data_IF_310132987748
#
_entry.id   IF_310132987748
#
_cell.length_a   1.000
_cell.length_b   1.000
_cell.length_c   1.000
_cell.angle_alpha   90.00
_cell.angle_beta   90.00
_cell.angle_gamma   90.00
#
_symmetry.space_group_name_H-M   'P 1'
#
loop_
_entity.id
_entity.type
_entity.pdbx_description
1 polymer ?
#
# COMPACT_ATOMS: atom_id res chain seq x y z
N UNK A 1 -22.79 -42.17 51.10
CA UNK A 1 -21.23 -41.17 50.74
C UNK A 1 -21.53 -40.93 49.34
N UNK A 2 -21.44 -39.36 49.54
CA UNK A 2 -22.29 -39.01 47.93
C UNK A 2 -20.85 -38.20 47.86
N UNK A 3 -19.61 -38.04 47.24
CA UNK A 3 -18.35 -37.71 47.05
C UNK A 3 -18.55 -36.69 45.94
N UNK A 4 -18.92 -35.67 46.27
CA UNK A 4 -19.48 -34.10 45.22
C UNK A 4 -18.02 -34.19 44.70
N UNK A 5 -17.64 -33.95 43.14
CA UNK A 5 -16.61 -33.75 43.01
C UNK A 5 -16.75 -32.29 42.37
N UNK A 6 -16.12 -31.34 42.90
CA UNK A 6 -15.97 -30.01 42.81
C UNK A 6 -15.01 -29.68 41.71
N UNK A 7 -15.30 -29.03 40.46
CA UNK A 7 -15.01 -28.78 39.22
C UNK A 7 -14.18 -27.63 39.58
N UNK A 8 -13.08 -26.92 39.57
CA UNK A 8 -12.76 -25.36 39.59
C UNK A 8 -12.50 -24.93 38.39
N UNK A 9 -13.31 -24.10 37.45
CA UNK A 9 -13.00 -23.62 36.04
C UNK A 9 -12.26 -22.44 36.08
N UNK A 10 -10.81 -22.92 36.17
CA UNK A 10 -9.54 -21.68 36.13
C UNK A 10 -9.98 -21.26 34.59
N UNK A 11 -11.22 -20.34 34.40
CA UNK A 11 -10.98 -18.97 33.70
C UNK A 11 -9.59 -17.96 33.89
N UNK A 12 -8.89 -18.43 32.06
CA UNK A 12 -7.78 -17.86 31.82
C UNK A 12 -8.05 -16.64 31.81
N UNK A 13 -8.18 -15.46 32.03
CA UNK A 13 -8.26 -13.99 31.71
C UNK A 13 -6.75 -13.81 30.84
N UNK A 14 -6.99 -14.03 29.23
CA UNK A 14 -6.06 -13.30 28.60
C UNK A 14 -6.15 -12.01 29.12
N UNK A 15 -5.07 -10.97 29.06
CA UNK A 15 -5.22 -9.39 28.93
C UNK A 15 -5.54 -9.19 27.67
N UNK A 16 -6.90 -8.41 27.27
CA UNK A 16 -7.17 -7.90 26.07
C UNK A 16 -6.19 -6.76 26.06
N UNK A 17 -5.08 -6.87 25.67
CA UNK A 17 -4.29 -5.82 24.96
C UNK A 17 -4.84 -5.07 24.07
N UNK A 18 -6.08 -3.90 24.31
CA UNK A 18 -6.49 -3.08 23.33
C UNK A 18 -5.17 -2.64 22.93
N UNK A 19 -5.44 -2.56 21.70
CA UNK A 19 -4.37 -1.61 20.67
C UNK A 19 -4.50 -0.19 20.55
N UNK A 20 -3.81 0.43 21.22
CA UNK A 20 -3.74 1.41 21.24
C UNK A 20 -3.83 2.44 20.16
N UNK A 21 -4.96 3.28 19.73
CA UNK A 21 -5.34 4.38 18.32
C UNK A 21 -4.80 5.49 18.78
N UNK A 22 -4.03 6.17 17.93
CA UNK A 22 -3.14 7.26 17.90
C UNK A 22 -4.37 8.12 17.12
N UNK A 23 -4.29 9.26 17.01
CA UNK A 23 -5.11 10.15 16.38
C UNK A 23 -4.45 11.31 15.76
N UNK A 24 -3.78 10.85 14.31
CA UNK A 24 -3.27 12.15 13.62
C UNK A 24 -3.70 13.18 13.29
N UNK A 25 -4.90 13.02 12.55
CA UNK A 25 -5.79 14.07 11.57
C UNK A 25 -5.12 14.23 10.57
N UNK A 26 -5.35 13.82 9.25
CA UNK A 26 -4.00 14.62 8.35
C UNK A 26 -4.49 15.56 7.33
N UNK A 27 -5.91 16.24 7.76
CA UNK A 27 -6.71 16.85 6.81
C UNK A 27 -5.83 18.37 7.12
N UNK A 28 -5.50 18.21 8.41
CA UNK A 28 -3.99 19.32 8.49
C UNK A 28 -2.48 19.71 7.80
N UNK A 29 -2.38 18.83 7.19
CA UNK A 29 -1.19 18.51 7.12
C UNK A 29 -1.52 18.61 5.08
N UNK A 30 -2.67 19.30 4.43
CA UNK A 30 -2.63 19.11 3.23
C UNK A 30 -1.98 20.04 3.02
N UNK A 31 -1.00 20.07 1.90
CA UNK A 31 -0.18 20.40 0.92
C UNK A 31 -1.36 21.19 -0.13
N UNK A 32 -1.65 20.30 -0.65
CA UNK A 32 -2.60 21.03 -1.97
C UNK A 32 -3.59 19.80 -2.41
N UNK A 33 -4.59 20.37 -2.69
CA UNK A 33 -5.20 19.44 -4.12
C UNK A 33 -4.48 19.22 -5.13
N UNK A 34 -4.29 18.04 -5.75
CA UNK A 34 -3.53 17.79 -6.78
C UNK A 34 -4.42 18.08 -8.04
N UNK A 35 -3.51 17.93 -9.57
CA UNK A 35 -4.34 18.51 -10.35
C UNK A 35 -5.32 17.46 -11.23
N UNK A 36 -6.16 17.39 -11.69
CA UNK A 36 -7.48 16.69 -12.25
C UNK A 36 -6.74 15.59 -12.76
N UNK A 37 -5.72 15.40 -13.67
CA UNK A 37 -4.92 14.73 -14.11
C UNK A 37 -4.60 12.95 -13.02
N UNK A 38 -4.37 13.49 -12.27
CA UNK A 38 -3.96 12.96 -10.66
C UNK A 38 -5.55 12.26 -9.87
N UNK A 39 -6.68 12.47 -10.52
CA UNK A 39 -7.73 11.66 -10.16
C UNK A 39 -7.82 10.64 -9.37
N UNK A 40 -7.28 9.38 -9.84
CA UNK A 40 -6.83 8.24 -9.70
C UNK A 40 -5.82 7.69 -9.62
N UNK A 41 -4.56 8.98 -8.28
CA UNK A 41 -3.60 8.68 -8.39
C UNK A 41 -3.22 7.15 -7.36
N UNK A 42 -2.54 6.70 -7.41
CA UNK A 42 -2.13 5.10 -6.77
C UNK A 42 -0.77 4.95 -6.72
N UNK A 43 -0.77 5.39 -5.34
CA UNK A 43 1.11 4.42 -5.39
C UNK A 43 1.68 6.12 -5.17
N UNK A 44 2.66 6.11 -3.86
CA UNK A 44 3.66 6.59 -4.06
C UNK A 44 5.42 6.04 -4.03
N UNK A 45 6.08 7.24 -4.34
CA UNK A 45 7.67 6.98 -4.50
C UNK A 45 8.48 7.75 -4.18
N UNK A 46 9.60 7.93 -3.52
CA UNK A 46 10.49 8.79 -3.88
C UNK A 46 11.79 8.05 -4.49
N UNK A 47 11.81 8.65 -5.89
CA UNK A 47 13.41 8.40 -6.42
C UNK A 47 14.28 9.19 -7.12
N UNK A 48 15.59 9.24 -6.73
CA UNK A 48 16.56 10.47 -6.46
C UNK A 48 16.40 11.79 -6.26
N UNK A 49 15.23 11.63 -4.81
CA UNK A 49 14.62 13.01 -4.61
C UNK A 49 13.49 13.65 -5.21
N UNK A 50 12.85 12.91 -5.99
CA UNK A 50 11.44 13.45 -6.42
C UNK A 50 10.71 12.45 -5.98
N UNK A 51 9.33 13.13 -5.70
CA UNK A 51 8.26 12.16 -5.53
C UNK A 51 7.52 11.70 -7.04
N UNK A 52 7.15 10.74 -7.08
CA UNK A 52 6.67 10.06 -8.01
C UNK A 52 5.14 9.56 -7.96
N UNK A 53 3.97 9.21 -8.43
CA UNK A 53 2.92 8.89 -8.53
C UNK A 53 2.52 7.75 -9.91
N UNK A 54 1.80 7.03 -9.92
CA UNK A 54 1.15 6.83 -10.99
C UNK A 54 -0.63 6.93 -10.49
N UNK A 55 -0.97 6.60 -11.99
CA UNK A 55 -3.05 6.41 -11.91
C UNK A 55 -3.30 5.11 -12.08
N UNK A 56 -4.30 4.52 -10.97
CA UNK A 56 -5.35 2.85 -11.02
C UNK A 56 -5.12 2.72 -12.60
N UNK A 57 -6.14 1.62 -12.84
CA UNK A 57 -6.24 1.06 -13.93
C UNK A 57 -6.91 1.66 -15.15
N UNK A 58 -7.05 1.53 -16.31
CA UNK A 58 -7.81 2.02 -17.19
C UNK A 58 -7.18 3.70 -17.89
N UNK A 59 -5.98 3.90 -16.91
CA UNK A 59 -5.33 4.98 -17.53
C UNK A 59 -4.07 4.96 -18.05
N UNK A 60 -3.84 6.31 -18.43
CA UNK A 60 -2.25 6.32 -19.15
C UNK A 60 -1.46 5.63 -18.48
N UNK A 61 -0.60 4.71 -19.39
CA UNK A 61 0.61 4.09 -18.39
C UNK A 61 1.97 5.22 -18.42
N UNK A 62 2.30 5.75 -17.69
CA UNK A 62 2.71 6.72 -17.12
C UNK A 62 3.25 6.96 -15.72
N UNK A 63 4.49 7.53 -15.52
CA UNK A 63 4.61 8.24 -14.02
C UNK A 63 4.56 9.82 -13.92
N UNK A 64 3.92 10.46 -13.07
CA UNK A 64 3.65 11.49 -12.33
C UNK A 64 4.79 11.99 -11.37
N UNK A 65 5.89 12.58 -11.76
CA UNK A 65 7.48 13.43 -10.92
C UNK A 65 6.09 14.75 -10.33
N UNK A 66 6.35 14.66 -8.99
CA UNK A 66 5.27 15.97 -8.33
C UNK A 66 6.50 16.70 -7.77
N UNK A 67 6.09 17.80 -7.86
CA UNK A 67 6.71 18.98 -6.39
C UNK A 67 6.20 18.60 -5.07
N UNK A 68 7.20 18.08 -4.70
CA UNK A 68 6.83 17.93 -2.87
C UNK A 68 6.45 18.90 -2.46
N UNK A 69 6.35 20.40 -2.61
CA UNK A 69 5.78 21.50 -1.95
C UNK A 69 4.51 21.51 -1.94
N UNK A 70 4.22 21.37 -3.40
CA UNK A 70 2.98 22.24 -3.62
C UNK A 70 2.03 21.31 -4.67
N UNK A 71 2.74 19.53 -5.10
CA UNK A 71 2.19 18.44 -5.83
C UNK A 71 1.62 18.89 -7.41
N UNK A 72 2.52 20.11 -7.87
CA UNK A 72 2.26 20.33 -9.14
C UNK A 72 3.12 19.29 -9.54
N UNK A 73 2.54 18.65 -10.85
CA UNK A 73 3.10 17.77 -12.06
C UNK A 73 4.04 18.05 -12.57
N UNK A 74 5.73 18.02 -12.08
CA UNK A 74 6.71 18.88 -12.91
C UNK A 74 7.50 18.07 -13.99
N UNK A 75 6.63 16.73 -14.33
CA UNK A 75 7.20 15.80 -15.30
C UNK A 75 6.82 14.97 -15.53
N UNK A 76 6.58 13.87 -16.36
CA UNK A 76 6.08 12.74 -16.87
C UNK A 76 6.65 11.59 -17.96
N UNK A 77 6.76 10.66 -17.11
CA UNK A 77 7.69 9.62 -17.97
C UNK A 77 6.83 8.74 -18.41
N UNK A 78 6.88 9.51 -19.91
CA UNK A 78 5.66 8.06 -20.67
C UNK A 78 6.16 6.73 -20.99
N UNK A 79 5.46 5.83 -20.65
CA UNK A 79 6.06 4.51 -21.22
C UNK A 79 5.34 3.80 -22.49
N UNK A 80 5.93 2.83 -23.21
CA UNK A 80 4.86 2.30 -23.60
C UNK A 80 4.12 0.84 -23.65
N UNK A 81 4.15 0.72 -22.04
CA UNK A 81 3.66 -0.17 -21.27
C UNK A 81 1.99 0.08 -21.22
N UNK A 82 1.02 -1.46 -20.92
CA UNK A 82 -0.04 -0.89 -20.80
C UNK A 82 -0.65 -1.28 -19.43
N UNK A 83 -1.24 -0.17 -19.07
CA UNK A 83 -2.01 -0.15 -17.64
C UNK A 83 -3.29 -0.77 -17.40
N UNK A 84 -3.27 -2.04 -17.29
CA UNK A 84 -4.29 -3.06 -16.82
C UNK A 84 -4.84 -2.42 -15.48
N UNK A 85 -4.19 -2.85 -14.71
CA UNK A 85 -4.92 -2.32 -12.83
C UNK A 85 -3.45 -2.00 -12.21
N UNK A 86 -2.64 -0.89 -12.83
CA UNK A 86 -1.66 -0.68 -12.32
C UNK A 86 -1.40 0.18 -10.61
N UNK A 87 -1.53 -0.49 -9.53
CA UNK A 87 -1.80 -0.42 -8.16
C UNK A 87 -0.96 0.43 -7.39
N UNK A 88 0.77 0.13 -7.64
CA UNK A 88 1.97 0.51 -7.02
C UNK A 88 3.19 0.65 -7.55
N UNK A 89 3.49 2.18 -7.11
CA UNK A 89 5.26 2.38 -7.31
C UNK A 89 6.17 2.00 -5.97
N UNK A 90 7.12 1.32 -7.06
CA UNK A 90 8.07 0.79 -5.80
C UNK A 90 9.53 1.45 -6.39
N UNK A 91 10.53 1.97 -5.48
CA UNK A 91 11.71 2.41 -6.09
C UNK A 91 13.56 1.88 -5.32
N UNK A 92 14.17 1.50 -6.32
CA UNK A 92 15.71 1.32 -5.73
C UNK A 92 16.46 2.33 -6.42
N UNK A 93 17.66 2.21 -6.71
CA UNK A 93 18.48 3.83 -6.72
C UNK A 93 18.39 3.40 -8.03
N UNK A 94 17.63 2.62 -8.94
CA UNK A 94 18.24 2.65 -10.62
C UNK A 94 16.81 2.92 -11.43
N UNK A 95 15.68 2.39 -10.60
CA UNK A 95 14.54 1.85 -11.60
C UNK A 95 13.37 1.74 -10.47
N UNK A 96 12.18 2.30 -11.14
CA UNK A 96 10.96 2.26 -10.80
C UNK A 96 10.56 0.60 -11.30
N UNK A 97 9.80 0.06 -10.18
CA UNK A 97 8.79 -1.22 -10.21
C UNK A 97 7.44 -0.76 -9.91
N UNK A 98 6.43 -0.87 -11.27
CA UNK A 98 5.34 -0.38 -11.26
C UNK A 98 4.80 -1.75 -11.14
N UNK A 99 3.72 -1.94 -10.23
CA UNK A 99 2.58 -3.13 -9.57
C UNK A 99 1.32 -3.17 -10.70
N UNK A 100 1.26 -3.66 -11.64
CA UNK A 100 -0.07 -3.75 -12.33
C UNK A 100 -0.85 -5.70 -12.14
N UNK A 101 -0.97 -5.07 -10.74
CA UNK A 101 -1.65 -6.35 -10.37
C UNK A 101 -2.93 -6.02 -9.41
N UNK A 102 -3.52 -5.24 -9.79
CA UNK A 102 -5.32 -4.77 -8.88
C UNK A 102 -6.11 -6.31 -9.58
N UNK A 103 -6.58 -6.63 -8.81
CA UNK A 103 -7.86 -7.58 -8.92
C UNK A 103 -8.84 -7.97 -8.12
N UNK A 104 -9.56 -6.99 -8.30
CA UNK A 104 -10.95 -6.69 -7.64
C UNK A 104 -11.80 -7.30 -7.90
N UNK A 105 -11.91 -8.18 -9.16
CA UNK A 105 -12.49 -9.20 -9.23
C UNK A 105 -12.08 -10.70 -8.92
N UNK A 106 -10.74 -10.35 -8.17
CA UNK A 106 -10.22 -12.01 -7.96
C UNK A 106 -9.86 -12.78 -9.20
N UNK A 107 -10.24 -12.30 -10.35
CA UNK A 107 -10.15 -13.70 -11.83
C UNK A 107 -8.50 -13.43 -12.48
N UNK A 108 -7.81 -12.27 -12.24
CA UNK A 108 -6.55 -11.97 -12.93
C UNK A 108 -5.51 -12.90 -12.59
N UNK A 109 -4.77 -13.34 -14.04
CA UNK A 109 -3.91 -14.83 -13.78
C UNK A 109 -2.62 -14.07 -14.39
N UNK A 110 -2.46 -12.81 -14.94
CA UNK A 110 -2.01 -12.33 -15.81
C UNK A 110 -0.83 -10.88 -14.78
N UNK A 111 -0.81 -11.16 -13.36
CA UNK A 111 -0.33 -10.17 -12.11
C UNK A 111 1.10 -10.00 -12.70
N UNK A 112 1.51 -8.40 -13.02
CA UNK A 112 2.61 -8.43 -13.45
C UNK A 112 3.23 -7.53 -12.31
N UNK A 113 4.56 -7.04 -12.51
CA UNK A 113 5.47 -5.92 -11.88
C UNK A 113 6.29 -5.85 -13.40
N UNK A 114 6.52 -4.62 -13.73
CA UNK A 114 7.27 -3.64 -14.65
C UNK A 114 8.65 -3.29 -14.02
N UNK A 115 9.71 -3.56 -14.28
CA UNK A 115 11.32 -2.81 -14.05
C UNK A 115 11.32 -2.02 -15.05
N UNK A 116 11.18 -0.70 -14.56
CA UNK A 116 11.03 0.40 -15.48
C UNK A 116 12.08 1.36 -15.08
N UNK A 117 14.11 1.43 -15.76
CA UNK A 117 15.26 1.56 -15.83
C UNK A 117 14.52 3.18 -15.31
N UNK A 118 15.47 3.87 -14.66
CA UNK A 118 15.45 5.68 -14.51
C UNK A 118 15.86 6.32 -15.27
N UNK A 119 17.23 5.81 -16.04
CA UNK A 119 17.54 6.62 -16.95
C UNK A 119 17.38 5.72 -18.12
N UNK A 120 16.73 6.32 -18.98
CA UNK A 120 16.22 6.05 -19.93
C UNK A 120 16.64 6.94 -21.13
N UNK A 121 16.79 7.25 -22.15
CA UNK A 121 16.76 7.60 -23.22
C UNK A 121 15.36 7.35 -24.40
N UNK A 122 14.54 6.48 -24.43
CA UNK A 122 13.52 5.64 -24.92
C UNK A 122 12.01 5.60 -23.91
N UNK A 123 10.82 5.56 -24.13
CA UNK A 123 9.97 5.38 -23.49
C UNK A 123 10.16 3.59 -23.70
N UNK A 124 10.51 2.76 -24.61
CA UNK A 124 10.70 1.58 -25.05
C UNK A 124 11.99 0.68 -23.80
N UNK A 125 12.90 1.49 -23.60
CA UNK A 125 14.16 1.03 -23.55
C UNK A 125 14.30 0.33 -22.33
N UNK A 126 14.97 -0.80 -22.12
CA UNK A 126 15.19 -1.94 -21.12
C UNK A 126 14.49 -2.12 -20.05
N UNK A 127 12.39 -2.06 -19.98
CA UNK A 127 11.50 -2.81 -19.83
C UNK A 127 11.73 -3.96 -19.61
N UNK A 128 11.94 -4.41 -18.51
CA UNK A 128 11.23 -6.53 -18.24
C UNK A 128 9.98 -6.19 -17.26
N UNK A 129 10.15 -7.27 -17.24
CA UNK A 129 8.08 -7.82 -16.92
C UNK A 129 8.57 -8.78 -16.41
N UNK A 130 8.37 -8.77 -15.02
CA UNK A 130 8.11 -9.81 -14.04
C UNK A 130 6.74 -10.48 -14.27
N UNK A 131 6.10 -11.48 -14.24
CA UNK A 131 4.82 -12.23 -13.71
C UNK A 131 4.95 -12.96 -12.44
N UNK A 132 3.96 -12.95 -11.71
CA UNK A 132 3.98 -13.76 -10.49
C UNK A 132 2.18 -14.22 -10.47
N UNK A 133 2.19 -15.06 -9.33
CA UNK A 133 0.98 -15.61 -9.38
C UNK A 133 0.79 -16.41 -7.43
N UNK A 134 0.25 -16.03 -7.06
CA UNK A 134 -0.38 -16.36 -5.46
C UNK A 134 -0.47 -18.23 -5.40
N UNK A 135 0.31 -18.75 -4.42
CA UNK A 135 0.35 -20.38 -4.46
C UNK A 135 -0.96 -20.84 -4.36
N UNK A 136 -2.07 -20.19 -3.41
CA UNK A 136 -2.71 -20.32 -2.58
C UNK A 136 -4.08 -20.24 -3.36
N UNK A 137 -4.20 -19.20 -4.60
CA UNK A 137 -4.97 -18.79 -5.51
C UNK A 137 -5.66 -20.30 -6.79
N UNK A 138 -6.29 -20.90 -6.37
CA UNK A 138 -7.17 -21.72 -7.00
C UNK A 138 -7.93 -21.86 -8.11
N UNK A 139 -9.05 -20.49 -7.79
CA UNK A 139 -9.86 -20.53 -7.82
C UNK A 139 -10.28 -18.99 -8.86
N UNK A 140 -10.05 -18.75 -10.24
CA UNK A 140 -9.81 -17.56 -10.44
C UNK A 140 -11.41 -16.99 -11.59
N UNK A 141 -12.61 -17.63 -10.94
CA UNK A 141 -14.27 -17.11 -11.03
C UNK A 141 -14.16 -15.63 -10.50
N UNK A 142 -14.72 -14.76 -11.43
CA UNK A 142 -14.86 -13.55 -11.00
C UNK A 142 -16.06 -13.05 -9.89
N UNK A 143 -15.72 -12.44 -8.36
CA UNK A 143 -16.15 -12.24 -7.51
C UNK A 143 -15.84 -11.02 -6.89
N UNK A 144 -16.15 -10.02 -7.72
CA UNK A 144 -15.97 -8.34 -7.03
C UNK A 144 -16.31 -8.09 -5.82
N UNK A 145 -14.82 -7.88 -5.02
CA UNK A 145 -14.89 -7.86 -3.45
C UNK A 145 -15.26 -9.01 -2.62
N UNK A 146 -15.05 -10.15 -3.52
CA UNK A 146 -15.42 -11.46 -2.42
C UNK A 146 -14.27 -12.44 -2.55
N UNK A 147 -12.96 -11.77 -2.33
CA UNK A 147 -12.46 -12.57 -2.21
C UNK A 147 -10.75 -11.85 -1.07
N UNK A 148 -9.24 -12.29 -1.52
CA UNK A 148 -8.42 -11.58 -0.80
C UNK A 148 -7.01 -11.93 -1.69
N UNK A 149 -7.47 -11.78 -2.39
CA UNK A 149 -6.02 -11.77 -3.62
C UNK A 149 -6.15 -11.32 -4.30
N UNK A 150 -5.95 -9.47 -3.89
CA UNK A 150 -5.85 -8.39 -4.52
C UNK A 150 -4.64 -7.60 -3.97
N UNK A 151 -4.08 -6.95 -4.74
CA UNK A 151 -2.86 -6.17 -4.37
C UNK A 151 -2.77 -4.78 -4.29
N UNK A 152 -2.43 -3.84 -4.08
CA UNK A 152 -2.26 -2.56 -3.67
C UNK A 152 -0.88 -1.77 -3.37
N UNK A 153 -0.25 -2.88 -3.02
CA UNK A 153 0.88 -2.08 -1.87
C UNK A 153 1.87 -2.57 -2.32
N UNK A 154 3.40 -2.33 -2.51
CA UNK A 154 4.40 -2.56 -3.15
C UNK A 154 5.84 -1.86 -2.39
N UNK A 155 6.81 -2.53 -1.64
CA UNK A 155 8.10 -1.78 -1.35
C UNK A 155 8.92 -2.91 -2.40
N UNK A 156 10.12 -2.01 -2.67
CA UNK A 156 11.63 -3.03 -2.49
C UNK A 156 12.36 -2.79 -1.63
N UNK A 157 12.64 -4.05 -1.23
CA UNK A 157 13.78 -3.95 0.16
C UNK A 157 14.48 -5.10 -0.13
N UNK A 158 15.44 -5.14 0.33
CA UNK A 158 16.41 -6.31 0.51
C UNK A 158 16.61 -7.29 -0.24
N UNK A 159 16.99 -6.24 -1.90
CA UNK A 159 16.84 -6.81 -3.02
C UNK A 159 15.70 -7.79 -3.47
N UNK A 160 14.51 -7.74 -2.86
CA UNK A 160 13.14 -8.20 -2.94
C UNK A 160 12.21 -7.40 -3.36
N UNK A 161 11.24 -7.51 -3.93
CA UNK A 161 9.66 -6.91 -3.87
C UNK A 161 8.67 -7.52 -2.90
N UNK A 162 8.26 -6.49 -1.96
CA UNK A 162 7.19 -7.43 -1.21
C UNK A 162 6.13 -6.57 -1.17
N UNK A 163 4.81 -7.50 -1.14
CA UNK A 163 3.53 -6.89 -1.82
C UNK A 163 3.10 -7.53 -0.92
N UNK A 164 2.63 -6.73 -0.49
CA UNK A 164 0.81 -6.75 0.47
C UNK A 164 -0.89 -6.81 -0.17
N UNK A 165 -1.27 -7.52 0.31
CA UNK A 165 -2.27 -7.72 -0.25
C UNK A 165 -3.84 -6.86 0.29
N UNK A 166 -4.60 -6.43 -0.37
CA UNK A 166 -6.09 -6.04 -0.08
C UNK A 166 -7.03 -6.76 0.38
N UNK A 167 -7.32 -7.38 1.50
CA UNK A 167 -7.91 -8.45 2.04
C UNK A 167 -9.29 -8.30 1.78
N UNK A 168 -10.14 -7.86 0.77
CA UNK A 168 -11.73 -7.46 0.65
C UNK A 168 -12.54 -8.23 1.49
N UNK A 169 -12.39 -9.60 2.11
CA UNK A 169 -13.38 -10.59 3.09
C UNK A 169 -12.94 -10.04 4.21
N UNK A 170 -11.21 -10.80 4.54
CA UNK A 170 -10.56 -10.73 5.85
C UNK A 170 -10.49 -9.06 6.22
N UNK A 171 -10.14 -7.88 5.86
CA UNK A 171 -9.18 -6.77 6.10
C UNK A 171 -8.14 -7.13 6.72
N UNK A 172 -7.57 -8.19 6.64
CA UNK A 172 -6.41 -8.59 6.53
C UNK A 172 -5.20 -8.03 5.70
N UNK A 173 -3.74 -8.47 5.73
CA UNK A 173 -3.04 -8.09 4.45
C UNK A 173 -2.24 -9.47 4.77
N UNK A 174 -1.47 -10.34 3.76
CA UNK A 174 -0.48 -11.28 3.67
C UNK A 174 0.58 -10.35 2.74
N UNK A 175 1.44 -10.70 3.37
CA UNK A 175 2.33 -10.58 3.03
C UNK A 175 3.35 -11.29 2.15
N UNK A 176 3.52 -11.22 0.45
CA UNK A 176 4.20 -12.18 -0.42
C UNK A 176 5.77 -11.47 -0.81
N UNK A 177 6.87 -11.70 -0.86
CA UNK A 177 7.67 -11.75 -2.00
C UNK A 177 8.11 -11.75 -3.36
N UNK A 178 8.62 -11.39 -3.96
CA UNK A 178 9.00 -11.74 -5.41
C UNK A 178 10.02 -11.42 -5.58
N UNK A 179 11.14 -12.34 -6.29
CA UNK A 179 12.82 -11.68 -6.76
C UNK A 179 12.16 -11.18 -8.41
N UNK A 180 13.08 -9.72 -8.00
CA UNK A 180 13.11 -8.79 -9.23
C UNK A 180 14.01 -9.35 -10.20
N UNK A 181 14.88 -9.78 -9.89
CA UNK A 181 16.11 -10.16 -10.84
C UNK A 181 15.58 -11.69 -11.60
N UNK A 182 14.31 -12.32 -11.43
CA UNK A 182 14.12 -13.42 -11.89
C UNK A 182 12.74 -12.81 -13.29
N UNK A 183 13.95 -12.79 -14.47
CA UNK A 183 12.56 -12.89 -15.54
C UNK A 183 11.55 -13.98 -15.88
N UNK A 184 10.34 -13.38 -16.35
CA UNK A 184 9.30 -14.18 -16.08
C UNK A 184 7.98 -14.25 -15.43
N UNK A 185 7.88 -15.90 -15.33
CA UNK A 185 6.54 -16.27 -13.82
C UNK A 185 7.33 -16.86 -13.09
N UNK A 186 7.23 -16.40 -12.20
CA UNK A 186 7.28 -16.83 -10.52
C UNK A 186 6.05 -16.72 -9.73
N UNK A 187 6.23 -18.31 -8.67
CA UNK A 187 5.50 -18.11 -7.17
C UNK A 187 5.64 -17.07 -6.33
N UNK A 188 4.57 -15.95 -6.08
CA UNK A 188 5.06 -15.57 -4.87
C UNK A 188 5.32 -16.29 -3.74
N UNK A 189 6.43 -15.69 -2.64
CA UNK A 189 6.50 -16.75 -1.84
C UNK A 189 5.70 -16.17 -0.50
N UNK A 190 5.16 -16.87 -0.10
CA UNK A 190 4.51 -15.98 1.36
C UNK A 190 5.14 -16.19 2.21
N UNK A 191 5.52 -14.88 3.49
CA UNK A 191 6.00 -14.71 4.72
C UNK A 191 5.03 -14.77 6.02
N UNK A 192 4.31 -13.67 5.63
CA UNK A 192 3.42 -13.87 6.93
C UNK A 192 2.01 -12.90 6.73
N UNK A 193 1.01 -13.30 7.64
CA UNK A 193 -0.62 -12.55 6.90
C UNK A 193 -0.27 -11.63 8.79
N UNK A 194 -1.24 -10.59 8.23
CA UNK A 194 -1.32 -10.24 9.66
C UNK A 194 -2.84 -9.30 9.47
N UNK A 195 -4.03 -9.50 11.14
CA UNK A 195 -4.72 -8.43 10.94
C UNK A 195 -5.45 -7.31 11.00
N UNK A 196 -4.78 -6.69 10.00
CA UNK A 196 -4.69 -4.73 10.22
C UNK A 196 -5.92 -4.35 10.65
N UNK A 197 -7.04 -5.06 9.89
CA UNK A 197 -8.25 -3.76 9.98
C UNK A 197 -8.72 -3.27 9.41
N UNK A 198 -8.46 -3.15 8.38
CA UNK A 198 -8.34 -2.36 7.23
C UNK A 198 -8.30 -3.13 5.82
N UNK A 199 -8.18 -2.33 4.65
CA UNK A 199 -7.89 -2.86 3.02
C UNK A 199 -6.73 -2.37 2.91
N UNK A 200 -5.66 -2.40 2.76
CA UNK A 200 -4.02 -2.01 2.01
C UNK A 200 -4.50 -1.35 1.21
N UNK A 201 -3.81 -0.01 1.15
CA UNK A 201 -3.87 0.35 -0.23
C UNK A 201 -2.42 1.01 -0.90
N UNK A 202 -1.23 1.22 0.24
CA UNK A 202 0.15 1.64 -0.19
C UNK A 202 0.76 1.07 1.10
N UNK A 203 2.24 0.81 0.38
CA UNK A 203 3.36 0.46 1.78
C UNK A 203 4.39 1.32 1.48
N UNK A 204 5.06 1.96 2.51
CA UNK A 204 6.71 2.69 1.95
C UNK A 204 7.32 1.50 3.30
N UNK A 205 8.87 1.94 3.28
CA UNK A 205 9.73 1.62 4.37
C UNK A 205 10.87 2.24 4.68
N UNK A 206 11.15 3.10 5.85
CA UNK A 206 11.75 3.74 6.24
C UNK A 206 12.68 3.79 7.49
N UNK A 207 13.75 3.67 7.71
CA UNK A 207 14.44 3.65 8.89
C UNK A 207 13.95 1.79 9.93
N UNK A 208 14.03 1.10 9.54
CA UNK A 208 13.27 -0.48 9.55
C UNK A 208 12.51 -0.02 10.52
N UNK A 209 10.75 0.51 9.41
CA UNK A 209 9.80 0.50 9.73
C UNK A 209 8.89 0.47 8.24
N UNK A 210 7.63 -0.31 8.58
CA UNK A 210 7.28 -0.76 7.43
C UNK A 210 5.92 -0.10 7.61
N UNK A 211 5.63 1.08 6.80
CA UNK A 211 4.45 1.83 7.00
C UNK A 211 3.44 1.38 6.19
N UNK A 212 1.73 0.42 6.76
CA UNK A 212 1.12 0.56 5.96
C UNK A 212 -0.62 1.36 5.96
N UNK A 213 -0.48 1.46 4.80
CA UNK A 213 -2.21 2.91 4.80
C UNK A 213 -3.17 2.23 4.23
N UNK A 214 -4.38 2.32 4.34
CA UNK A 214 -5.58 1.90 3.84
C UNK A 214 -6.91 2.68 4.44
N UNK A 215 -7.83 2.05 3.90
CA UNK A 215 -9.22 2.42 4.88
C UNK A 215 -9.96 1.11 4.83
N UNK A 216 -11.02 1.56 5.86
CA UNK A 216 -12.18 0.41 6.36
C UNK A 216 -13.33 0.63 5.24
N UNK A 217 -14.19 -0.76 5.48
CA UNK A 217 -15.41 -0.47 4.05
C UNK A 217 -15.94 0.93 4.75
N UNK A 218 -16.52 1.16 5.83
CA UNK A 218 -16.98 2.67 6.12
C UNK A 218 -16.01 3.86 5.82
N UNK A 219 -15.29 3.84 4.96
CA UNK A 219 -14.96 4.82 4.45
C UNK A 219 -13.61 5.56 6.25
N UNK A 220 -13.26 4.95 6.69
CA UNK A 220 -12.11 5.41 8.15
C UNK A 220 -10.86 5.19 7.65
N UNK A 221 -10.00 5.75 7.32
CA UNK A 221 -8.61 5.76 6.86
C UNK A 221 -7.45 5.27 8.13
N UNK A 222 -6.62 4.86 7.94
CA UNK A 222 -5.63 4.26 9.08
C UNK A 222 -4.23 4.02 8.42
N UNK A 223 -3.15 4.25 9.01
CA UNK A 223 -2.15 4.15 9.17
C UNK A 223 -1.81 2.53 9.86
N UNK A 224 -0.84 2.03 10.18
CA UNK A 224 0.10 1.19 10.64
C UNK A 224 1.60 1.24 10.72
N UNK A 225 2.31 1.43 11.71
CA UNK A 225 3.63 1.36 11.56
C UNK A 225 4.27 -0.30 12.34
N UNK A 226 4.73 -0.75 11.85
CA UNK A 226 5.49 -2.27 11.97
C UNK A 226 7.12 -2.09 11.74
N UNK A 227 7.70 -2.94 13.15
CA UNK A 227 9.14 -2.74 13.41
C UNK A 227 9.52 -3.60 12.74
N UNK A 228 10.83 -3.83 11.70
CA UNK A 228 11.48 -4.90 11.31
C UNK A 228 12.07 -5.71 12.15
N UNK A 229 11.71 -6.86 12.24
CA UNK A 229 12.17 -8.05 13.69
C UNK A 229 13.51 -8.78 12.95
N UNK A 230 13.59 -8.57 11.41
CA UNK A 230 14.87 -9.34 10.76
C UNK A 230 14.59 -9.22 9.24
N UNK A 231 15.70 -8.69 8.36
CA UNK A 231 15.17 -8.76 7.05
C UNK A 231 13.96 -9.44 6.40
N UNK A 232 13.44 -8.38 6.29
CA UNK A 232 11.78 -8.45 5.72
C UNK A 232 10.73 -8.97 6.08
N UNK A 233 10.97 -9.20 7.62
CA UNK A 233 10.21 -9.86 8.48
C UNK A 233 9.29 -8.12 9.57
N UNK A 234 7.96 -8.18 9.05
CA UNK A 234 7.51 -6.87 9.78
C UNK A 234 6.52 -7.11 10.99
N UNK A 235 5.72 -8.65 10.53
CA UNK A 235 4.87 -8.86 11.38
C UNK A 235 4.83 -9.55 12.61
N UNK A 236 6.06 -9.31 13.52
CA UNK A 236 6.74 -10.49 14.80
C UNK A 236 6.18 -9.63 16.28
N UNK A 237 5.83 -8.45 15.60
CA UNK A 237 4.95 -7.49 16.78
C UNK A 237 3.90 -7.07 16.82
N UNK A 238 3.28 -6.34 17.66
CA UNK A 238 1.91 -5.66 17.56
C UNK A 238 2.14 -3.77 17.12
N UNK A 239 1.98 -3.17 15.82
CA UNK A 239 1.70 -2.33 14.97
C UNK A 239 1.85 -0.86 16.34
N UNK A 240 1.96 0.01 15.93
CA UNK A 240 1.54 1.86 16.16
C UNK A 240 0.33 1.91 14.90
N UNK A 241 -1.07 1.70 15.70
CA UNK A 241 -2.20 2.13 14.74
C UNK A 241 -2.14 3.31 14.81
N UNK A 242 -2.45 4.43 13.56
CA UNK A 242 -3.19 5.33 13.38
C UNK A 242 -4.49 6.04 12.84
N UNK A 243 -5.40 6.97 13.00
CA UNK A 243 -6.11 6.92 12.90
C UNK A 243 -5.58 8.35 11.94
N UNK A 244 -6.32 8.31 10.79
CA UNK A 244 -5.82 9.70 9.93
C UNK A 244 -7.30 10.54 9.18
N UNK A 245 -8.49 9.95 9.41
CA UNK A 245 -9.70 10.78 9.04
C UNK A 245 -10.55 9.76 8.58
N UNK A 246 -11.50 10.27 7.26
CA UNK A 246 -12.37 9.91 6.40
C UNK A 246 -11.93 10.14 4.94
N UNK A 247 -12.12 9.19 4.31
CA UNK A 247 -12.31 9.29 3.01
C UNK A 247 -13.15 10.33 2.40
N UNK A 248 -14.31 10.66 3.08
CA UNK A 248 -15.27 12.22 2.92
C UNK A 248 -14.78 12.97 3.53
N UNK A 249 -13.35 12.85 4.08
CA UNK A 249 -12.76 14.48 3.87
C UNK A 249 -11.28 14.45 3.47
N UNK A 250 -10.79 13.34 3.37
CA UNK A 250 -9.45 13.48 2.47
C UNK A 250 -9.41 12.87 1.08
N UNK A 251 -10.22 12.07 0.79
CA UNK A 251 -10.05 11.70 -0.26
C UNK A 251 -9.77 9.67 -0.14
N UNK A 252 -9.99 8.79 -0.90
CA UNK A 252 -9.40 7.60 -0.66
C UNK A 252 -7.70 7.60 -0.82
N UNK A 253 -6.95 7.32 0.53
CA UNK A 253 -5.60 7.56 0.27
C UNK A 253 -5.07 6.27 0.16
N UNK A 254 -4.62 6.34 -1.13
CA UNK A 254 -3.84 5.41 -2.36
C UNK A 254 -2.59 5.28 -2.09
N UNK A 255 -1.56 6.32 -1.50
CA UNK A 255 -0.29 6.62 -1.31
C UNK A 255 -0.07 6.95 0.03
N UNK A 256 1.31 6.03 -0.30
CA UNK A 256 2.31 6.82 1.48
C UNK A 256 3.56 6.55 0.91
N UNK A 257 4.59 7.58 0.86
CA UNK A 257 5.72 7.93 1.01
C UNK A 257 6.50 7.89 2.65
N UNK A 258 8.26 7.67 2.43
CA UNK A 258 8.16 8.16 3.59
C UNK A 258 10.11 8.44 3.92
N UNK A 259 10.50 9.79 3.98
CA UNK A 259 12.09 10.14 3.96
C UNK A 259 12.37 10.64 5.20
N UNK A 260 13.71 11.14 5.64
CA UNK A 260 13.93 11.58 6.30
C UNK A 260 13.24 12.56 7.54
N UNK A 261 12.30 13.26 6.60
CA UNK A 261 11.99 14.45 6.63
C UNK A 261 10.19 14.53 7.37
N UNK A 262 9.63 13.06 6.97
CA UNK A 262 8.55 12.85 7.22
C UNK A 262 7.65 11.85 6.42
N UNK A 263 6.41 11.71 6.49
CA UNK A 263 5.68 11.01 5.75
C UNK A 263 4.98 12.02 4.57
N UNK A 264 4.77 11.47 3.51
CA UNK A 264 3.95 12.09 2.52
C UNK A 264 2.45 11.06 2.18
N UNK A 265 1.14 11.71 1.91
CA UNK A 265 -0.01 10.58 1.39
C UNK A 265 -0.64 11.43 0.43
N UNK A 266 -0.97 10.57 -0.82
CA UNK A 266 -1.75 10.81 -1.73
C UNK A 266 -3.12 10.16 -1.73
N UNK A 267 -4.37 11.52 -1.84
CA UNK A 267 -5.40 10.69 -2.05
C UNK A 267 -6.21 10.72 -3.37
N UNK A 268 -6.43 9.62 -3.75
CA UNK A 268 -7.17 10.18 -4.93
C UNK A 268 -8.58 10.55 -4.65
N UNK A 269 -9.24 10.90 -5.84
CA UNK A 269 -10.62 11.95 -6.22
C UNK A 269 -12.01 10.94 -5.30
N UNK A 270 -12.79 11.45 -4.67
CA UNK A 270 -13.67 10.03 -3.57
C UNK A 270 -15.10 11.41 -4.52
N UNK A 271 -15.73 10.00 -5.12
CA UNK A 271 -17.44 10.65 -4.96
C UNK A 271 -17.94 10.44 -3.88
N UNK A 272 -18.99 11.58 -3.74
CA UNK A 272 -19.83 10.98 -2.88
C UNK A 272 -21.53 11.62 -3.00
N UNK A 273 -22.44 11.60 -2.66
CA UNK A 273 -23.25 11.82 -2.94
C UNK A 273 -23.54 13.38 -2.57
N UNK A 274 -22.73 13.81 -2.10
CA UNK A 274 -22.95 15.25 -1.90
C UNK A 274 -21.97 16.26 -2.42
N UNK A 275 -21.02 15.62 -3.48
CA UNK A 275 -20.04 16.25 -4.22
C UNK A 275 -18.86 14.94 -4.60
N UNK A 276 -17.50 15.68 -5.29
CA UNK A 276 -16.57 14.88 -5.10
C UNK A 276 -15.60 15.59 -4.20
N UNK A 277 -14.56 14.83 -3.47
CA UNK A 277 -14.10 15.13 -2.83
C UNK A 277 -12.19 14.90 -3.85
N UNK A 278 -11.67 16.22 -3.79
CA UNK A 278 -10.85 16.78 -4.75
C UNK A 278 -9.68 15.79 -4.46
N UNK A 279 -8.59 15.23 -5.42
CA UNK A 279 -7.38 14.35 -5.00
C UNK A 279 -6.57 15.54 -4.46
N UNK A 280 -5.71 15.44 -3.22
CA UNK A 280 -4.86 15.58 -2.32
C UNK A 280 -3.67 15.04 -2.08
N UNK A 281 -2.45 15.94 -1.67
CA UNK A 281 -1.34 15.74 -1.31
C UNK A 281 -1.25 16.15 0.04
N UNK A 282 -0.57 14.93 1.38
CA UNK A 282 -0.24 15.77 2.38
C UNK A 282 0.93 15.31 2.85
N UNK A 283 1.63 15.96 3.69
CA UNK A 283 3.02 15.83 4.78
C UNK A 283 2.60 16.07 6.03
N UNK A 284 3.28 14.88 6.67
CA UNK A 284 3.18 14.63 7.83
C UNK A 284 4.64 14.47 8.79
N UNK A 285 4.65 16.06 9.26
CA UNK A 285 6.75 15.47 10.15
C UNK A 285 6.89 14.88 11.13
N UNK A 286 8.31 13.86 10.89
CA UNK A 286 8.12 12.58 11.95
C UNK A 286 7.76 12.88 13.48
N UNK A 287 8.33 13.98 13.81
CA UNK A 287 8.02 14.91 15.09
C UNK A 287 6.40 14.75 15.60
N UNK A 288 5.41 14.67 14.39
CA UNK A 288 4.30 15.21 14.59
C UNK A 288 3.82 12.99 14.99
N UNK A 289 4.45 12.18 14.48
CA UNK A 289 3.79 10.73 14.29
C UNK A 289 4.42 10.35 15.75
N UNK A 290 3.93 10.51 16.67
CA UNK A 290 4.19 10.14 18.31
C UNK A 290 4.38 8.93 18.08
N UNK A 291 5.68 8.27 18.62
CA UNK A 291 5.47 6.88 18.89
C UNK A 291 4.82 7.05 20.26
N UNK A 292 3.93 5.93 20.51
CA UNK A 292 3.09 6.08 21.64
C UNK A 292 3.79 5.26 22.84
N UNK A 293 3.46 6.57 24.31
CA UNK A 293 4.30 6.44 25.19
C UNK A 293 3.27 4.99 25.89
#
# INVERSE_FOLDING_TARGET
>A
MIRGLILVLLLFLQPLHAQKLNFLGLNKYRISKLPHQLNENSGLTILNGKLYTVNDGGNSAELFALNSDSGAIEHRVLTTLKNTDWEAVAGDSTSFYIGDFGNNAGSREDLSIYNLPFDRTSPSDSVKTLHFFYPEQTDFRSRLHRHNYDAEAMIFHNSQLHIFTKEWISQSTTHYTVDPAISGSQTAKKVARYDIGFLVTDAAYFDKKLYLVGYTKKGEVFMSTFIESGPGYFFAEEPQKYYLGTAFSLGQVEGIEVNESGVYFSAEAFRTPFGTVKPSLFFVPHEKIKAGK
#
